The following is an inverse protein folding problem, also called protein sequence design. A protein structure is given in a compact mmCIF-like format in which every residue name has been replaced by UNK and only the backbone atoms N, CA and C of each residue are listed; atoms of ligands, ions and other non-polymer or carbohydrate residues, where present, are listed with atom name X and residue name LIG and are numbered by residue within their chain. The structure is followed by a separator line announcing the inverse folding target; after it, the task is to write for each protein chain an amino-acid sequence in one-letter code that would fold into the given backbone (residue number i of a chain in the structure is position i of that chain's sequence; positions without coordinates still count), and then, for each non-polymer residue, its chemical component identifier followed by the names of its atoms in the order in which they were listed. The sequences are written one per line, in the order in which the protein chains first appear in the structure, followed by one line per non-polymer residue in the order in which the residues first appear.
data_IF_781642333905
#
_entry.id   IF_781642333905
#
_cell.length_a   1.000
_cell.length_b   1.000
_cell.length_c   1.000
_cell.angle_alpha   90.00
_cell.angle_beta   90.00
_cell.angle_gamma   90.00
#
_symmetry.space_group_name_H-M   'P 1'
#
loop_
_entity.id
_entity.type
_entity.pdbx_description
1 polymer ?
#
# COMPACT_ATOMS: atom_id res chain seq x y z
N UNK A 1 2.75 -14.36 -2.08
CA UNK A 1 3.77 -15.11 -0.87
C UNK A 1 3.23 -14.06 0.11
N UNK A 2 4.36 -14.61 1.57
CA UNK A 2 3.67 -13.70 2.46
C UNK A 2 5.08 -12.66 3.09
N UNK A 3 4.47 -11.59 2.91
CA UNK A 3 5.14 -10.23 3.10
C UNK A 3 4.99 -9.33 4.77
N UNK A 4 6.25 -9.44 5.69
CA UNK A 4 5.79 -8.60 6.68
C UNK A 4 6.20 -6.98 6.05
N UNK A 5 5.34 -6.34 6.65
CA UNK A 5 6.20 -4.51 6.15
C UNK A 5 7.17 -4.09 7.35
N UNK A 6 8.18 -3.67 6.92
CA UNK A 6 8.94 -3.21 7.47
C UNK A 6 8.87 -2.13 8.39
N UNK A 7 9.31 -1.73 9.57
CA UNK A 7 9.34 -0.44 9.97
C UNK A 7 8.19 -0.30 10.77
N UNK A 8 7.45 -1.21 11.45
CA UNK A 8 5.80 -1.14 11.89
C UNK A 8 5.81 -2.18 13.20
N UNK A 9 6.84 -2.03 13.88
CA UNK A 9 7.20 -2.68 15.43
C UNK A 9 7.91 -1.49 16.43
N UNK A 10 8.68 -0.37 15.30
CA UNK A 10 8.85 0.76 15.80
C UNK A 10 8.40 2.18 15.33
N UNK A 11 9.80 3.14 15.81
CA UNK A 11 8.69 4.49 15.77
C UNK A 11 9.23 4.89 13.48
N UNK A 12 9.38 3.92 13.07
CA UNK A 12 9.43 3.93 11.67
C UNK A 12 8.37 4.85 10.44
N UNK A 13 7.16 4.04 11.15
CA UNK A 13 5.66 4.07 11.13
C UNK A 13 5.49 3.60 9.49
N UNK A 14 5.78 2.68 9.47
CA UNK A 14 6.09 1.64 8.15
C UNK A 14 6.30 2.25 7.39
N UNK A 15 6.18 0.95 5.72
CA UNK A 15 6.80 1.51 4.47
C UNK A 15 5.42 1.00 3.49
N UNK A 16 5.96 1.03 2.11
CA UNK A 16 4.65 1.35 1.33
C UNK A 16 4.24 -0.01 0.67
N UNK A 17 3.29 -0.40 1.27
CA UNK A 17 2.57 -2.41 0.96
C UNK A 17 1.85 -2.42 -0.07
N UNK A 18 2.31 -1.32 -1.02
CA UNK A 18 1.65 -1.48 -2.47
C UNK A 18 2.54 -2.48 -3.41
N UNK A 19 3.45 -2.32 -3.38
CA UNK A 19 4.24 -3.17 -4.11
C UNK A 19 4.46 -4.69 -3.88
N UNK A 20 4.47 -5.16 -2.42
CA UNK A 20 3.90 -6.29 -2.34
C UNK A 20 2.70 -6.87 -2.22
N UNK A 21 2.08 -6.12 -2.46
CA UNK A 21 0.38 -6.21 -2.36
C UNK A 21 -0.02 -6.53 -4.05
N UNK A 22 0.76 -5.62 -4.97
CA UNK A 22 0.65 -5.98 -6.37
C UNK A 22 1.33 -7.36 -6.88
N UNK A 23 2.52 -7.60 -6.30
CA UNK A 23 2.87 -9.22 -6.55
C UNK A 23 1.87 -10.40 -5.74
N UNK A 24 0.59 -10.05 -5.43
CA UNK A 24 -0.23 -10.95 -4.68
C UNK A 24 0.18 -11.70 -3.38
N UNK A 25 0.87 -10.79 -2.75
CA UNK A 25 1.10 -11.00 -1.26
C UNK A 25 0.50 -11.39 -0.49
N UNK A 26 0.23 -11.44 0.17
CA UNK A 26 -0.55 -12.03 2.12
C UNK A 26 0.19 -11.18 2.83
N UNK A 27 -0.21 -9.58 3.49
CA UNK A 27 0.76 -8.40 4.07
C UNK A 27 0.13 -8.94 5.82
N UNK A 28 1.63 -8.88 6.51
CA UNK A 28 1.63 -8.66 7.61
C UNK A 28 2.12 -7.35 7.93
N UNK A 29 1.90 -6.65 9.43
CA UNK A 29 2.07 -5.32 9.53
C UNK A 29 1.64 -4.92 11.22
N UNK A 30 2.81 -4.47 12.07
CA UNK A 30 3.04 -4.20 13.00
C UNK A 30 1.86 -3.07 13.25
N UNK A 31 2.29 -2.49 14.81
CA UNK A 31 0.71 -1.32 15.16
C UNK A 31 1.65 -0.12 14.32
N UNK A 32 2.53 0.02 14.54
CA UNK A 32 3.33 1.41 14.09
C UNK A 32 3.09 1.24 12.65
N UNK A 33 1.87 2.01 12.02
CA UNK A 33 1.47 2.19 10.51
C UNK A 33 1.44 4.06 10.10
N UNK A 34 1.41 4.63 10.73
CA UNK A 34 1.19 5.85 10.59
C UNK A 34 1.36 6.54 9.54
N UNK A 35 2.93 6.46 8.72
CA UNK A 35 3.03 6.81 7.68
C UNK A 35 2.21 6.94 6.11
N UNK A 36 1.47 5.22 6.44
CA UNK A 36 0.27 4.97 5.68
C UNK A 36 -1.06 4.39 6.14
N UNK A 37 -1.52 5.13 6.84
CA UNK A 37 -2.41 4.59 7.87
C UNK A 37 -3.87 4.16 7.30
N UNK A 38 -3.90 5.09 6.29
CA UNK A 38 -5.19 5.04 5.45
C UNK A 38 -5.35 3.48 4.83
N UNK A 39 -3.62 3.43 4.17
CA UNK A 39 -3.35 1.93 2.79
C UNK A 39 -3.61 0.89 4.43
N UNK A 40 -3.05 1.07 5.30
CA UNK A 40 -2.81 -0.68 5.64
C UNK A 40 -4.34 -0.79 6.58
N UNK A 41 -5.20 0.44 6.70
CA UNK A 41 -6.48 0.08 7.48
C UNK A 41 -7.84 -0.76 5.60
N UNK A 42 -7.31 0.05 4.80
CA UNK A 42 -7.88 -0.55 3.76
C UNK A 42 -7.36 -1.43 3.51
N UNK A 43 -5.86 -2.13 3.38
CA UNK A 43 -5.29 -3.69 3.26
C UNK A 43 -6.49 -4.60 4.11
N UNK A 44 -6.49 -3.94 5.86
CA UNK A 44 -6.98 -4.52 6.28
C UNK A 44 -8.73 -4.99 6.24
N UNK A 45 -9.45 -3.86 5.66
CA UNK A 45 -10.93 -3.98 5.51
C UNK A 45 -10.88 -4.97 4.29
N UNK A 46 -10.22 -4.83 3.30
CA UNK A 46 -10.06 -5.59 2.32
C UNK A 46 -9.76 -7.25 2.79
N UNK A 47 -9.70 -7.31 3.63
CA UNK A 47 -8.66 -9.01 4.08
C UNK A 47 -7.60 -9.71 3.25
N UNK A 48 -6.86 -8.72 2.60
CA UNK A 48 -5.29 -8.57 2.05
C UNK A 48 -4.28 -8.44 3.20
N UNK A 49 -4.77 -7.95 4.29
CA UNK A 49 -3.86 -7.80 5.49
C UNK A 49 -4.10 -8.59 7.44
N UNK A 50 -2.79 -8.95 7.59
CA UNK A 50 -3.27 -9.03 9.54
C UNK A 50 -2.33 -7.93 9.62
N UNK A 51 -3.06 -7.37 11.11
CA UNK A 51 -2.46 -7.15 12.32
C UNK A 51 -1.52 -7.70 12.97
N UNK A 52 -0.35 -7.64 13.49
CA UNK A 52 0.42 -8.41 14.43
C UNK A 52 0.91 -7.85 15.58
N UNK A 53 0.85 -8.19 17.04
CA UNK A 53 1.03 -7.14 17.81
C UNK A 53 2.73 -7.49 18.09
N UNK A 54 3.29 -8.27 17.95
CA UNK A 54 4.39 -8.53 18.53
C UNK A 54 5.12 -9.94 17.07
N UNK A 55 6.40 -10.08 17.98
CA UNK A 55 7.77 -11.21 17.22
C UNK A 55 6.72 -12.12 17.49
N UNK A 56 6.19 -12.73 18.24
CA UNK A 56 5.63 -13.54 18.80
C UNK A 56 4.32 -14.12 17.55
N UNK A 57 3.45 -12.88 17.63
CA UNK A 57 2.47 -13.08 16.68
C UNK A 57 2.50 -13.07 15.40
N UNK A 58 3.75 -11.99 14.82
CA UNK A 58 4.21 -12.21 13.67
C UNK A 58 4.92 -13.78 13.46
N UNK A 59 5.64 -14.50 14.24
CA UNK A 59 5.50 -15.97 14.13
C UNK A 59 4.47 -17.27 14.05
N UNK A 60 3.45 -16.44 14.50
CA UNK A 60 2.56 -17.92 14.53
C UNK A 60 1.37 -17.20 12.87
N UNK A 61 1.35 -16.32 12.66
CA UNK A 61 1.04 -15.16 11.63
C UNK A 61 1.56 -16.07 10.57
N UNK A 62 2.80 -16.04 10.21
CA UNK A 62 3.68 -16.64 9.11
C UNK A 62 3.71 -17.89 9.24
N UNK A 63 3.70 -18.73 10.29
CA UNK A 63 3.53 -19.87 9.97
C UNK A 63 2.00 -20.50 9.36
N UNK A 64 1.11 -19.95 9.86
CA UNK A 64 0.01 -20.56 9.65
C UNK A 64 -0.57 -19.78 7.91
N UNK A 65 0.36 -18.99 7.56
CA UNK A 65 0.16 -18.66 6.25
C UNK A 65 0.63 -19.37 5.42
N UNK A 66 2.37 -19.94 5.64
CA UNK A 66 2.55 -20.82 5.28
C UNK A 66 2.28 -22.40 5.06
N UNK A 67 1.16 -22.63 6.11
CA UNK A 67 0.64 -24.23 6.39
C UNK A 67 -0.63 -24.17 5.19
N UNK A 68 -1.43 -22.76 5.32
CA UNK A 68 -2.11 -22.69 4.63
C UNK A 68 -2.35 -22.39 3.17
N UNK A 69 -2.11 -22.63 2.09
CA UNK A 69 -1.89 -22.36 0.65
C UNK A 69 -3.41 -21.70 0.32
N UNK A 70 -4.41 -22.12 1.00
CA UNK A 70 -5.86 -21.46 -0.10
C UNK A 70 -5.92 -20.17 1.02
N UNK A 71 -6.07 -19.81 2.29
CA UNK A 71 -5.69 -18.44 3.13
C UNK A 71 -4.70 -17.89 2.46
N UNK A 72 -3.65 -18.24 2.69
CA UNK A 72 -2.47 -17.23 1.92
C UNK A 72 -2.67 -16.55 0.54
N UNK A 73 -3.47 -17.65 -0.37
CA UNK A 73 -4.31 -17.21 -1.82
C UNK A 73 -4.96 -16.42 -1.77
N UNK A 74 -5.80 -16.29 -0.91
CA UNK A 74 -7.29 -15.33 -0.42
C UNK A 74 -6.75 -13.95 -0.38
N UNK A 75 -5.80 -14.10 0.90
CA UNK A 75 -5.44 -13.08 1.37
C UNK A 75 -4.55 -11.84 -0.11
N UNK A 76 -3.54 -12.84 -0.64
CA UNK A 76 -2.98 -11.79 -1.39
C UNK A 76 -3.83 -11.23 -2.69
N UNK A 77 -4.35 -12.05 -3.27
CA UNK A 77 -5.65 -11.84 -4.01
C UNK A 77 -6.73 -11.04 -3.68
N UNK A 78 -7.10 -10.58 -2.11
CA UNK A 78 -7.37 -9.38 -1.99
C UNK A 78 -6.55 -7.84 -2.06
N UNK A 79 -5.26 -8.34 -1.22
CA UNK A 79 -4.48 -7.38 -1.22
C UNK A 79 -4.03 -6.58 -2.55
N UNK A 80 -4.20 -7.70 -3.95
CA UNK A 80 -4.05 -7.31 -5.29
C UNK A 80 -5.07 -6.36 -5.44
N UNK A 81 -6.33 -7.09 -5.62
CA UNK A 81 -7.17 -6.16 -5.87
C UNK A 81 -7.53 -4.67 -5.44
N UNK A 82 -7.31 -4.37 -4.06
CA UNK A 82 -7.16 -3.23 -3.14
C UNK A 82 -6.14 -2.32 -4.14
N UNK A 83 -4.98 -3.23 -3.96
CA UNK A 83 -4.02 -2.26 -4.83
C UNK A 83 -3.99 -2.54 -6.12
N UNK A 84 -5.27 -2.27 -7.03
CA UNK A 84 -5.43 -2.07 -8.34
C UNK A 84 -6.65 -1.31 -8.68
N UNK A 85 -7.43 -0.79 -7.31
CA UNK A 85 -8.50 -0.12 -7.32
C UNK A 85 -8.39 1.21 -7.19
N UNK A 86 -7.62 2.03 -7.48
CA UNK A 86 -6.68 3.51 -7.43
C UNK A 86 -6.00 3.51 -8.52
N UNK A 87 -6.30 3.20 -9.84
CA UNK A 87 -5.90 2.86 -11.38
C UNK A 87 -6.04 5.20 -11.91
N UNK A 88 -7.33 5.41 -11.18
CA UNK A 88 -7.97 6.67 -11.73
C UNK A 88 -7.37 7.91 -10.97
N UNK A 89 -6.66 7.36 -10.03
CA UNK A 89 -6.12 9.28 -8.76
C UNK A 89 -4.78 9.74 -10.08
N UNK A 90 -3.96 9.25 -10.63
CA UNK A 90 -2.76 9.23 -11.19
C UNK A 90 -3.62 10.56 -12.31
N UNK A 91 -4.52 9.63 -13.18
CA UNK A 91 -5.33 10.91 -13.97
C UNK A 91 -6.32 11.91 -13.50
N UNK A 92 -6.49 11.59 -12.80
CA UNK A 92 -7.60 12.58 -11.72
C UNK A 92 -6.41 14.08 -11.58
N UNK A 93 -5.44 13.68 -10.57
CA UNK A 93 -4.25 14.67 -10.27
C UNK A 93 -3.55 14.97 -11.49
N UNK A 94 -3.41 14.28 -12.39
CA UNK A 94 -2.76 14.98 -14.10
C UNK A 94 -3.65 16.10 -14.45
N UNK A 95 -5.21 15.45 -14.36
CA UNK A 95 -5.99 16.76 -15.43
C UNK A 95 -6.19 17.72 -14.48
N UNK A 96 -6.04 17.66 -12.77
CA UNK A 96 -6.24 19.22 -11.83
C UNK A 96 -5.00 19.65 -12.16
N UNK A 97 -3.71 19.46 -12.46
CA UNK A 97 -2.31 19.59 -12.90
C UNK A 97 -2.51 20.66 -13.89
N UNK A 98 -2.96 20.05 -15.11
CA UNK A 98 -3.13 20.49 -16.37
C UNK A 98 -3.70 21.24 -16.33
N UNK A 99 -5.03 21.55 -15.87
CA UNK A 99 -5.77 22.57 -15.70
C UNK A 99 -5.46 24.13 -14.90
N UNK A 100 -4.38 23.92 -13.95
CA UNK A 100 -3.53 24.85 -13.36
C UNK A 100 -2.45 25.25 -14.29
N UNK A 101 -2.08 24.94 -15.54
CA UNK A 101 -0.94 25.39 -16.28
C UNK A 101 -1.13 26.47 -17.20
N UNK A 102 -0.65 27.54 -17.44
CA UNK A 102 -0.97 28.51 -18.69
C UNK A 102 -0.88 27.92 -19.59
N UNK A 103 -2.17 28.61 -20.51
CA UNK A 103 -2.32 28.53 -21.84
C UNK A 103 -0.10 28.86 -22.63
N UNK A 104 0.23 27.30 -23.33
CA UNK A 104 1.03 27.16 -23.88
C UNK A 104 1.14 28.59 -24.40
N UNK A 105 1.84 30.19 -24.38
CA UNK A 105 1.93 31.00 -25.83
C UNK A 105 1.31 32.06 -24.69
N UNK A 106 1.81 32.53 -23.72
CA UNK A 106 2.77 34.45 -24.02
C UNK A 106 4.17 34.55 -24.08
N UNK A 107 5.03 34.52 -24.95
CA UNK A 107 6.06 34.36 -24.97
C UNK A 107 6.66 35.98 -23.95
N UNK A 108 7.36 35.55 -22.77
CA UNK A 108 8.16 36.70 -22.10
C UNK A 108 9.39 37.30 -22.93
N UNK A 109 8.72 38.15 -23.63
CA UNK A 109 9.43 39.66 -24.10
C UNK A 109 10.87 39.62 -23.44
N UNK A 110 11.66 39.37 -23.87
CA UNK A 110 13.37 39.77 -23.29
C UNK A 110 12.94 40.78 -23.30
N UNK A 111 12.89 42.10 -22.06
CA UNK A 111 13.50 43.28 -21.76
C UNK A 111 15.10 43.66 -22.19
N UNK A 112 15.31 44.00 -23.43
CA UNK A 112 16.81 44.54 -23.42
C UNK A 112 16.87 45.60 -23.02
#
# INVERSE_FOLDING_TARGET
GVVFVGGTFDETGGHNPFEAARFGCALLAGPSDFNFAEAFAGFEGAGGMLRVADAADLAAAIRRLLDDETERKRMGAAAMRFASEDSGATDRTLAALIALLPASGEGVAHHA
#
